data_IF_192089273217
#
_entry.id   IF_192089273217
#
_cell.length_a   1.000
_cell.length_b   1.000
_cell.length_c   1.000
_cell.angle_alpha   90.00
_cell.angle_beta   90.00
_cell.angle_gamma   90.00
#
_symmetry.space_group_name_H-M   'P 1'
#
loop_
_entity.id
_entity.type
_entity.pdbx_description
1 polymer ?
#
# COMPACT_ATOMS: atom_id res chain seq x y z
N UNK A 1 -13.90 14.62 -10.37
CA UNK A 1 -11.76 14.87 -9.94
C UNK A 1 -11.53 13.76 -10.34
N UNK A 2 -10.02 13.79 -11.15
CA UNK A 2 -9.06 13.28 -11.32
C UNK A 2 -8.69 12.60 -9.77
N UNK A 3 -8.37 11.90 -10.16
CA UNK A 3 -7.40 11.31 -8.73
C UNK A 3 -5.94 11.63 -8.74
N UNK A 4 -5.22 11.84 -7.81
CA UNK A 4 -4.03 12.57 -8.34
C UNK A 4 -2.90 11.37 -8.24
N UNK A 5 -1.69 10.87 -8.85
CA UNK A 5 -0.68 10.25 -8.87
C UNK A 5 0.15 10.80 -7.64
N UNK A 6 -0.49 10.46 -6.58
CA UNK A 6 0.86 10.76 -5.01
C UNK A 6 1.83 9.83 -5.22
N UNK A 7 1.50 8.68 -5.70
CA UNK A 7 2.23 6.85 -5.15
C UNK A 7 2.57 6.74 -6.80
N UNK A 8 4.30 7.27 -7.15
CA UNK A 8 4.57 6.66 -8.37
C UNK A 8 5.08 5.36 -8.32
N UNK A 9 5.05 4.33 -9.52
CA UNK A 9 5.85 3.17 -9.69
C UNK A 9 6.82 3.28 -10.72
N UNK A 10 8.19 3.69 -10.06
CA UNK A 10 9.17 4.18 -10.78
C UNK A 10 9.43 2.98 -12.14
N UNK A 11 9.61 3.30 -12.77
CA UNK A 11 10.20 2.54 -14.05
C UNK A 11 8.54 1.36 -14.82
N UNK A 12 7.56 2.12 -14.07
CA UNK A 12 6.08 1.48 -15.11
C UNK A 12 5.40 2.64 -15.14
N UNK A 13 4.50 1.90 -16.36
CA UNK A 13 3.24 3.65 -16.73
C UNK A 13 2.05 3.78 -15.34
N UNK A 14 2.49 2.93 -14.40
CA UNK A 14 1.12 2.86 -13.47
C UNK A 14 2.03 4.22 -12.02
N UNK A 15 1.08 4.50 -11.08
CA UNK A 15 1.17 5.29 -10.19
C UNK A 15 -0.82 5.23 -9.15
N UNK A 16 -0.49 5.19 -8.38
CA UNK A 16 -1.34 4.89 -6.93
C UNK A 16 -2.20 6.20 -6.45
N UNK A 17 -2.84 6.02 -5.57
CA UNK A 17 -3.25 6.57 -4.54
C UNK A 17 -3.68 5.54 -3.13
N UNK A 18 -3.97 5.47 -2.38
CA UNK A 18 -4.10 5.08 -1.08
C UNK A 18 -5.09 5.90 -0.54
N UNK A 19 -6.26 5.75 0.27
CA UNK A 19 -7.80 6.25 0.66
C UNK A 19 -7.80 5.55 1.73
N UNK A 20 -7.77 6.09 3.03
CA UNK A 20 -7.93 5.20 4.67
C UNK A 20 -9.50 5.07 4.50
N UNK A 21 -10.22 4.20 4.45
CA UNK A 21 -11.57 4.14 4.50
C UNK A 21 -11.57 3.76 6.26
N UNK A 22 -10.94 3.42 7.03
CA UNK A 22 -11.22 3.18 7.90
C UNK A 22 -9.62 3.53 9.05
N UNK A 23 -9.55 4.53 9.90
CA UNK A 23 -8.22 4.76 10.54
C UNK A 23 -7.47 5.50 9.69
N UNK A 24 -6.06 5.21 9.77
CA UNK A 24 -5.50 4.14 10.99
C UNK A 24 -5.58 4.08 11.94
N UNK A 25 -5.66 2.97 12.48
CA UNK A 25 -5.90 3.03 13.86
C UNK A 25 -4.71 2.17 14.95
N UNK A 26 -4.34 2.48 15.58
CA UNK A 26 -3.46 1.26 16.65
C UNK A 26 -4.04 0.56 17.36
N UNK A 27 -3.67 -0.88 17.42
CA UNK A 27 -4.32 -1.76 17.87
C UNK A 27 -5.20 -2.36 17.58
N UNK A 28 -5.60 -1.23 16.51
CA UNK A 28 -7.09 -1.39 15.97
C UNK A 28 -7.33 -2.34 14.50
N UNK A 29 -8.73 -2.82 13.81
CA UNK A 29 -8.39 -2.99 12.50
C UNK A 29 -8.69 -1.63 11.79
N UNK A 30 -8.01 -1.79 10.85
CA UNK A 30 -7.54 -0.55 9.72
C UNK A 30 -8.57 -0.98 8.27
N UNK A 31 -8.94 -0.07 7.43
CA UNK A 31 -8.81 -0.60 6.01
C UNK A 31 -8.61 0.89 5.23
N UNK A 32 -8.30 0.41 3.81
CA UNK A 32 -7.83 1.50 3.00
C UNK A 32 -8.22 0.89 1.70
N UNK A 33 -8.28 1.83 0.58
CA UNK A 33 -8.61 1.15 -0.84
C UNK A 33 -7.51 1.68 -1.61
N UNK A 34 -6.58 1.17 -1.98
CA UNK A 34 -5.60 1.39 -2.88
C UNK A 34 -5.95 1.30 -4.70
N UNK A 35 -6.07 2.53 -5.21
CA UNK A 35 -6.45 2.40 -6.50
C UNK A 35 -5.20 2.54 -7.34
N UNK A 36 -4.75 2.24 -8.47
CA UNK A 36 -3.79 1.82 -9.38
C UNK A 36 -3.96 2.52 -10.73
N UNK A 37 -4.17 3.39 -11.15
CA UNK A 37 -4.06 3.89 -12.12
C UNK A 37 -2.70 3.97 -13.69
N UNK A 38 -3.13 4.22 -14.52
CA UNK A 38 -2.60 4.37 -15.66
C UNK A 38 -2.00 5.72 -15.39
N UNK A 39 -0.84 6.07 -16.15
CA UNK A 39 -0.19 7.41 -15.23
C UNK A 39 -0.89 8.59 -16.96
N UNK A 40 -1.06 8.20 -17.82
CA UNK A 40 -1.36 8.35 -19.01
C UNK A 40 -2.82 9.08 -19.16
N UNK A 41 -3.86 8.02 -18.91
CA UNK A 41 -4.88 7.89 -19.02
C UNK A 41 -5.17 8.97 -17.64
N UNK A 42 -4.99 8.57 -16.50
CA UNK A 42 -5.53 8.68 -14.96
C UNK A 42 -6.69 7.96 -14.89
N UNK A 43 -6.62 7.10 -15.68
CA UNK A 43 -8.10 5.50 -15.51
C UNK A 43 -7.53 4.67 -14.60
N UNK A 44 -8.08 3.97 -13.50
CA UNK A 44 -8.03 2.86 -12.50
C UNK A 44 -7.83 1.72 -13.90
N UNK A 45 -6.63 0.86 -13.84
CA UNK A 45 -6.03 -0.21 -14.23
C UNK A 45 -5.21 -1.12 -13.55
N UNK A 46 -5.84 -2.23 -13.89
CA UNK A 46 -5.38 -3.53 -13.17
C UNK A 46 -4.00 -3.70 -13.67
N UNK A 47 -3.08 -3.66 -12.83
CA UNK A 47 -1.67 -4.03 -14.13
C UNK A 47 -1.39 -5.29 -14.32
N UNK A 48 -0.79 -5.67 -14.87
CA UNK A 48 -0.13 -7.39 -15.57
C UNK A 48 0.18 -7.66 -14.54
N UNK A 49 1.26 -7.17 -13.43
CA UNK A 49 2.40 -7.34 -12.95
C UNK A 49 1.07 -7.88 -11.36
N UNK A 50 1.66 -8.79 -10.79
CA UNK A 50 0.89 -9.39 -9.22
C UNK A 50 1.36 -8.37 -8.39
N UNK A 51 0.57 -8.05 -7.53
CA UNK A 51 0.77 -7.58 -6.58
C UNK A 51 0.78 -8.05 -4.97
N UNK A 52 1.77 -7.23 -4.48
CA UNK A 52 1.95 -7.68 -2.72
C UNK A 52 1.46 -6.72 -2.09
N UNK A 53 0.94 -6.63 -1.39
CA UNK A 53 0.24 -5.29 -0.34
C UNK A 53 0.97 -5.71 1.10
N UNK A 54 1.43 -5.13 2.08
CA UNK A 54 2.12 -5.40 3.33
C UNK A 54 2.38 -4.24 4.21
N UNK A 55 2.80 -4.58 5.64
CA UNK A 55 3.13 -3.87 6.30
C UNK A 55 4.80 -4.10 6.28
N UNK A 56 4.93 -2.81 6.86
CA UNK A 56 6.73 -2.93 6.99
C UNK A 56 6.89 -2.07 8.40
N UNK A 57 7.56 -2.17 9.19
CA UNK A 57 7.96 -1.52 10.43
C UNK A 57 9.59 -0.96 10.66
N UNK A 58 9.13 0.58 10.47
CA UNK A 58 10.82 1.13 10.60
C UNK A 58 10.75 1.63 12.06
N UNK A 59 12.03 1.26 12.94
CA UNK A 59 12.20 1.32 14.22
C UNK A 59 13.13 2.18 14.31
N UNK A 60 13.20 3.16 15.78
CA UNK A 60 13.79 3.79 16.15
C UNK A 60 15.34 4.09 15.24
N UNK A 61 15.71 2.39 15.98
CA UNK A 61 17.29 2.72 15.95
C UNK A 61 17.92 1.81 14.77
N UNK A 62 16.71 2.05 13.46
CA UNK A 62 17.42 1.81 11.71
C UNK A 62 16.74 0.55 12.22
N UNK A 63 16.47 -0.37 12.83
CA UNK A 63 15.74 -1.90 12.79
C UNK A 63 14.43 -1.92 11.68
N UNK A 64 14.21 -3.00 11.45
CA UNK A 64 12.92 -2.81 10.14
C UNK A 64 12.37 -4.02 10.21
N UNK A 65 11.09 -4.11 10.20
CA UNK A 65 10.63 -5.71 10.44
C UNK A 65 9.36 -5.84 8.98
N UNK A 66 9.16 -6.83 8.41
CA UNK A 66 8.07 -6.94 7.25
C UNK A 66 7.29 -7.59 8.46
N UNK A 67 5.85 -6.86 8.04
CA UNK A 67 4.93 -7.81 8.64
C UNK A 67 3.81 -8.60 7.65
N UNK A 68 2.82 -9.26 7.56
CA UNK A 68 2.26 -10.46 7.09
C UNK A 68 1.91 -9.59 5.59
N UNK A 69 1.44 -9.98 4.67
CA UNK A 69 0.67 -9.79 3.37
C UNK A 69 -0.53 -9.39 3.66
N UNK A 70 -1.17 -8.37 3.36
CA UNK A 70 -2.60 -7.77 3.58
C UNK A 70 -3.49 -9.27 2.50
N UNK A 71 -4.52 -9.57 3.08
CA UNK A 71 -5.66 -10.05 1.81
C UNK A 71 -6.36 -8.84 1.59
N UNK A 72 -6.46 -8.75 0.15
CA UNK A 72 -7.06 -7.75 -0.32
C UNK A 72 -8.20 -8.15 -1.32
N UNK A 73 -8.79 -7.09 -1.98
CA UNK A 73 -10.20 -7.89 -2.97
C UNK A 73 -9.93 -6.77 -4.09
N UNK A 74 -9.80 -7.21 -5.17
CA UNK A 74 -10.18 -5.79 -6.20
C UNK A 74 -11.40 -5.75 -6.96
N UNK A 75 -11.80 -5.03 -6.43
CA UNK A 75 -13.49 -4.22 -6.58
C UNK A 75 -13.92 -4.19 -7.71
N UNK A 76 -13.06 -3.39 -8.37
CA UNK A 76 -13.42 -3.41 -9.93
C UNK A 76 -11.85 -3.36 -10.76
N UNK A 77 -12.17 -2.91 -11.68
CA UNK A 77 -10.52 -2.48 -12.26
C UNK A 77 -9.79 -1.64 -11.68
N UNK A 78 -8.46 -2.06 -11.14
CA UNK A 78 -7.47 -0.73 -10.67
C UNK A 78 -7.66 -0.82 -9.07
N UNK A 79 -8.88 -1.33 -8.82
CA UNK A 79 -9.30 -0.68 -7.01
C UNK A 79 -9.54 -1.65 -6.13
N UNK A 80 -8.47 -1.78 -5.40
CA UNK A 80 -8.09 -2.75 -4.36
C UNK A 80 -8.24 -2.82 -2.95
N UNK A 81 -9.56 -3.21 -2.20
CA UNK A 81 -9.48 -3.33 -0.85
C UNK A 81 -8.89 -3.69 0.16
N UNK A 82 -8.46 -3.49 1.18
CA UNK A 82 -7.99 -4.19 2.27
C UNK A 82 -8.97 -3.78 3.35
N UNK A 83 -9.60 -4.55 4.26
CA UNK A 83 -10.48 -4.32 5.05
C UNK A 83 -9.68 -4.84 6.69
N UNK A 84 -8.44 -5.45 7.11
CA UNK A 84 -8.04 -6.08 7.91
C UNK A 84 -6.73 -5.75 8.03
N UNK A 85 -6.09 -4.62 7.97
CA UNK A 85 -4.76 -3.91 8.01
C UNK A 85 -4.82 -3.48 9.85
N UNK A 86 -3.53 -4.45 10.81
CA UNK A 86 -3.31 -3.96 11.47
C UNK A 86 -2.23 -3.49 12.26
N UNK A 87 -1.83 -2.42 13.11
CA UNK A 87 -0.68 -1.87 13.19
C UNK A 87 -0.63 -2.09 14.90
N UNK A 88 0.71 -2.74 15.42
CA UNK A 88 0.87 -2.55 16.60
C UNK A 88 1.93 -1.74 17.09
N UNK A 89 2.37 -0.72 17.82
CA UNK A 89 3.37 -0.64 18.23
C UNK A 89 4.15 -1.42 19.32
N UNK A 90 3.59 -1.58 20.54
CA UNK A 90 3.80 -2.32 21.44
C UNK A 90 4.76 -1.41 22.48
N UNK A 91 4.95 -0.17 22.52
CA UNK A 91 5.59 0.26 23.22
C UNK A 91 6.96 0.97 22.17
N UNK A 92 7.20 0.42 20.99
CA UNK A 92 8.48 0.93 20.38
C UNK A 92 8.00 1.73 19.62
N UNK A 93 9.15 2.68 19.64
CA UNK A 93 9.14 3.67 18.60
C UNK A 93 9.72 2.83 17.42
N UNK A 94 8.88 4.29 16.51
CA UNK A 94 9.21 4.27 14.89
C UNK A 94 8.08 4.42 14.23
N UNK A 95 7.71 3.88 13.13
CA UNK A 95 6.40 3.78 12.15
C UNK A 95 6.36 3.13 11.25
N UNK A 96 5.12 3.16 10.60
CA UNK A 96 4.83 1.71 10.09
C UNK A 96 4.70 2.42 8.79
N UNK A 97 4.59 1.59 7.77
CA UNK A 97 4.83 1.65 6.06
C UNK A 97 4.05 0.65 5.51
N UNK A 98 2.73 0.91 4.51
CA UNK A 98 1.89 0.57 3.44
C UNK A 98 3.29 0.29 2.61
N UNK A 99 3.50 -1.01 1.86
CA UNK A 99 4.54 -1.15 0.60
C UNK A 99 3.40 -1.95 -0.07
N UNK A 100 4.00 -1.51 -1.72
CA UNK A 100 3.03 -2.45 -2.69
C UNK A 100 3.81 -2.47 -3.50
N UNK A 101 3.94 -4.02 -4.12
CA UNK A 101 5.29 -4.59 -5.09
C UNK A 101 4.39 -4.73 -6.17
N UNK A 102 4.79 -4.47 -6.92
CA UNK A 102 4.63 -5.36 -8.74
C UNK A 102 5.64 -5.99 -8.81
N UNK A 103 5.32 -7.17 -9.08
CA UNK A 103 6.17 -8.68 -9.05
C UNK A 103 5.74 -9.09 -10.21
N UNK A 104 7.29 -9.83 -10.68
CA UNK A 104 6.68 -10.55 -12.32
C UNK A 104 7.63 -11.93 -11.58
N UNK A 105 7.31 -13.15 -10.83
CA UNK A 105 7.30 -14.11 -10.58
C UNK A 105 8.12 -13.49 -9.30
N UNK A 106 9.30 -13.76 -9.10
CA UNK A 106 9.79 -13.80 -8.32
C UNK A 106 10.56 -12.37 -8.34
N UNK A 107 11.04 -11.83 -9.56
CA UNK A 107 11.41 -10.27 -9.39
C UNK A 107 10.83 -9.04 -9.45
N UNK A 108 10.74 -8.18 -8.01
CA UNK A 108 10.47 -7.30 -7.57
C UNK A 108 10.36 -6.29 -8.68
N UNK A 109 9.09 -5.55 -9.21
CA UNK A 109 9.55 -4.96 -10.79
C UNK A 109 9.83 -3.08 -10.64
N UNK A 110 8.28 -2.86 -9.43
CA UNK A 110 8.55 -1.69 -8.39
C UNK A 110 8.07 -1.41 -7.59
N UNK A 111 8.11 -0.78 -7.02
CA UNK A 111 7.48 -0.61 -5.56
C UNK A 111 7.42 0.64 -4.97
N UNK A 112 5.92 1.06 -4.34
CA UNK A 112 5.66 2.56 -3.37
C UNK A 112 5.38 2.15 -1.81
N UNK A 113 5.87 3.38 -1.62
CA UNK A 113 6.05 3.16 -0.16
C UNK A 113 4.84 4.34 0.53
N UNK A 114 4.29 3.89 1.42
CA UNK A 114 3.37 5.06 2.43
C UNK A 114 3.66 4.79 3.54
N UNK A 115 3.84 6.31 4.34
CA UNK A 115 4.23 6.41 5.79
C UNK A 115 2.67 6.10 5.97
N UNK A 116 2.09 4.93 6.98
CA UNK A 116 1.24 4.98 7.63
C UNK A 116 0.68 6.09 8.89
N UNK A 117 0.12 7.50 8.91
CA UNK A 117 -0.14 8.75 10.36
C UNK A 117 -1.41 7.82 11.14
N UNK A 118 -0.38 6.73 11.83
CA UNK A 118 -1.55 6.79 12.75
C UNK A 118 -1.64 7.29 13.74
N UNK A 119 -2.97 7.20 14.48
CA UNK A 119 -3.83 8.30 15.24
C UNK A 119 -3.93 7.56 16.78
#
# INVERSE_FOLDING_TARGET
LAEECELKFTGTPYCASLEWTKGPLLNDTSAFTLTILDETTMMPISPKEEIDIYSWMIMHHGHNHGGPLFGFTEVSEGVFKVDEARFFMGGMRGHWEIRVDLKEGDTLISQIISKVPLK
#
